data_IF_611829507300
#
_entry.id   IF_611829507300
#
_cell.length_a   1.000
_cell.length_b   1.000
_cell.length_c   1.000
_cell.angle_alpha   90.00
_cell.angle_beta   90.00
_cell.angle_gamma   90.00
#
_symmetry.space_group_name_H-M   'P 1'
#
loop_
_entity.id
_entity.type
_entity.pdbx_description
1 polymer ?
#
# COMPACT_ATOMS: atom_id res chain seq x y z
N UNK A 1 -49.94 61.40 -46.80
CA UNK A 1 -49.33 60.23 -47.16
C UNK A 1 -47.93 60.09 -46.65
N UNK A 2 -47.64 59.17 -46.18
CA UNK A 2 -46.38 59.32 -45.18
C UNK A 2 -45.94 58.57 -45.72
N UNK A 3 -44.60 58.38 -46.32
CA UNK A 3 -43.53 57.67 -46.62
C UNK A 3 -42.73 56.97 -45.00
N UNK A 4 -42.79 55.52 -44.94
CA UNK A 4 -41.78 55.35 -43.74
C UNK A 4 -40.38 54.95 -44.28
N UNK A 5 -39.54 55.72 -44.16
CA UNK A 5 -38.02 54.47 -44.60
C UNK A 5 -37.51 54.03 -43.40
N UNK A 6 -37.14 52.91 -43.46
CA UNK A 6 -36.16 51.92 -43.06
C UNK A 6 -35.05 52.26 -42.98
N UNK A 7 -34.37 52.22 -42.21
CA UNK A 7 -32.72 52.14 -41.40
C UNK A 7 -32.41 51.10 -41.23
N UNK A 8 -31.76 50.32 -42.02
CA UNK A 8 -30.66 48.81 -41.52
C UNK A 8 -29.97 49.27 -41.47
N UNK A 9 -29.66 49.28 -40.01
CA UNK A 9 -28.39 48.87 -38.82
C UNK A 9 -27.64 47.68 -39.05
N UNK A 10 -26.51 47.16 -39.64
CA UNK A 10 -26.23 46.17 -39.91
C UNK A 10 -24.75 46.23 -38.24
N UNK A 11 -25.51 45.19 -37.53
CA UNK A 11 -24.45 45.43 -36.29
C UNK A 11 -23.34 44.17 -36.80
N UNK A 12 -22.34 44.89 -36.68
CA UNK A 12 -20.93 43.67 -37.29
C UNK A 12 -20.88 43.18 -36.22
N UNK A 13 -20.92 41.54 -35.62
CA UNK A 13 -20.63 40.51 -34.28
C UNK A 13 -19.10 40.55 -35.01
N UNK A 14 -18.34 41.00 -33.98
CA UNK A 14 -16.75 40.55 -34.16
C UNK A 14 -16.67 39.52 -33.21
N UNK A 15 -16.49 38.21 -33.46
CA UNK A 15 -16.20 36.87 -33.04
C UNK A 15 -14.49 37.11 -33.22
N UNK A 16 -14.55 37.30 -31.56
CA UNK A 16 -13.37 37.57 -30.71
C UNK A 16 -13.28 35.74 -30.30
N UNK A 17 -12.56 35.21 -31.57
CA UNK A 17 -11.66 34.12 -31.05
C UNK A 17 -10.74 33.87 -29.62
N UNK A 18 -10.87 33.35 -28.83
CA UNK A 18 -9.31 32.85 -28.09
C UNK A 18 -8.43 32.35 -28.52
N UNK A 19 -7.51 33.50 -28.77
CA UNK A 19 -6.17 32.24 -29.08
C UNK A 19 -6.15 31.25 -27.95
N UNK A 20 -5.80 29.87 -28.47
CA UNK A 20 -5.55 28.42 -27.80
C UNK A 20 -4.04 29.25 -27.16
N UNK A 21 -3.86 28.91 -26.16
CA UNK A 21 -2.71 29.46 -25.96
C UNK A 21 -2.08 27.63 -25.85
N UNK A 22 -0.95 27.85 -26.72
CA UNK A 22 -0.47 26.51 -26.79
C UNK A 22 0.46 25.92 -25.43
N UNK A 23 -0.08 24.46 -24.83
CA UNK A 23 0.35 24.52 -24.13
C UNK A 23 1.90 24.32 -24.01
N UNK A 24 2.14 24.75 -22.52
CA UNK A 24 3.52 24.79 -22.66
C UNK A 24 3.90 23.38 -21.94
N UNK A 25 4.27 22.49 -22.93
CA UNK A 25 4.81 21.23 -22.26
C UNK A 25 5.09 21.06 -21.19
N UNK A 26 4.85 19.90 -20.43
CA UNK A 26 5.43 19.98 -18.86
C UNK A 26 6.79 19.80 -18.85
N UNK A 27 7.68 20.54 -17.62
CA UNK A 27 8.71 20.44 -17.91
C UNK A 27 9.43 19.24 -17.79
N UNK A 28 10.54 19.20 -18.05
CA UNK A 28 11.13 17.40 -18.50
C UNK A 28 11.06 17.14 -17.01
N UNK A 29 10.83 15.92 -16.59
CA UNK A 29 11.03 15.53 -15.00
C UNK A 29 12.29 15.21 -15.45
N UNK A 30 12.82 15.61 -13.92
CA UNK A 30 14.34 14.82 -13.76
C UNK A 30 14.37 13.55 -14.28
N UNK A 31 15.72 13.51 -15.14
CA UNK A 31 16.11 11.83 -15.34
C UNK A 31 16.06 10.96 -14.38
N UNK A 32 15.07 10.15 -14.15
CA UNK A 32 14.94 9.04 -13.47
C UNK A 32 16.88 8.80 -13.31
N UNK A 33 17.73 8.52 -12.22
CA UNK A 33 18.67 8.10 -12.26
C UNK A 33 19.21 7.03 -13.17
N UNK A 34 20.07 6.30 -13.93
CA UNK A 34 20.18 5.36 -14.85
C UNK A 34 20.03 4.04 -14.05
N UNK A 35 18.94 3.40 -14.22
CA UNK A 35 18.93 1.82 -13.81
C UNK A 35 20.10 1.18 -13.04
N UNK A 36 20.50 0.83 -12.49
CA UNK A 36 21.46 -0.09 -12.18
C UNK A 36 20.81 -1.62 -11.89
N UNK A 37 21.60 -2.60 -12.53
CA UNK A 37 21.69 -3.94 -12.56
C UNK A 37 21.87 -4.18 -11.34
N UNK A 38 20.71 -5.34 -10.67
CA UNK A 38 21.13 -5.82 -9.58
C UNK A 38 20.64 -7.34 -9.59
N UNK A 39 21.51 -8.28 -8.85
CA UNK A 39 20.92 -9.62 -9.02
C UNK A 39 19.63 -9.63 -8.77
N UNK A 40 19.26 -10.95 -9.29
CA UNK A 40 17.91 -11.58 -9.94
C UNK A 40 17.20 -10.70 -10.91
N UNK A 41 17.66 -9.62 -11.44
CA UNK A 41 16.99 -9.33 -12.49
C UNK A 41 16.93 -10.73 -14.06
N UNK A 42 16.15 -9.89 -14.16
CA UNK A 42 16.21 -10.42 -15.95
C UNK A 42 16.01 -9.75 -17.24
N UNK A 43 17.38 -10.27 -17.81
CA UNK A 43 18.03 -9.46 -18.76
C UNK A 43 17.90 -9.88 -20.34
N UNK A 44 17.55 -9.11 -20.91
CA UNK A 44 17.22 -9.94 -22.48
C UNK A 44 18.34 -9.67 -23.25
N UNK A 45 19.12 -10.42 -23.97
CA UNK A 45 20.46 -9.78 -24.45
C UNK A 45 20.29 -10.11 -26.18
N UNK A 46 20.37 -9.04 -26.84
CA UNK A 46 20.40 -9.76 -28.34
C UNK A 46 21.21 -9.04 -29.17
N UNK A 47 22.09 -9.76 -29.69
CA UNK A 47 23.29 -9.49 -30.42
C UNK A 47 22.91 -9.24 -32.11
N UNK A 48 22.82 -7.99 -32.94
CA UNK A 48 21.99 -7.52 -34.43
C UNK A 48 23.02 -8.71 -35.23
N UNK A 49 21.91 -9.17 -36.15
CA UNK A 49 22.55 -10.20 -37.24
C UNK A 49 23.11 -11.63 -36.78
N UNK A 50 22.86 -12.17 -35.57
CA UNK A 50 23.31 -13.55 -34.58
C UNK A 50 22.07 -14.42 -34.06
N UNK A 51 20.73 -14.11 -34.50
CA UNK A 51 20.32 -15.04 -33.26
C UNK A 51 20.28 -15.47 -32.41
N UNK A 52 21.25 -16.98 -32.94
CA UNK A 52 22.03 -17.58 -31.86
C UNK A 52 22.54 -17.28 -30.81
N UNK A 53 22.86 -15.88 -30.79
CA UNK A 53 23.77 -15.31 -29.48
C UNK A 53 22.46 -14.52 -28.79
N UNK A 54 21.66 -14.75 -29.20
CA UNK A 54 20.37 -13.66 -28.34
C UNK A 54 19.59 -14.77 -27.26
N UNK A 55 19.66 -14.38 -25.85
CA UNK A 55 19.33 -15.09 -25.07
C UNK A 55 18.63 -14.01 -23.69
N UNK A 56 17.64 -14.34 -23.03
CA UNK A 56 16.85 -14.26 -21.79
C UNK A 56 18.16 -14.46 -20.76
N UNK A 57 18.61 -14.15 -19.92
CA UNK A 57 19.16 -14.61 -19.24
C UNK A 57 19.26 -13.96 -17.55
N UNK A 58 19.55 -14.76 -16.72
CA UNK A 58 19.36 -14.27 -15.09
C UNK A 58 20.18 -14.00 -14.59
N UNK A 59 20.16 -12.84 -13.88
CA UNK A 59 21.61 -12.19 -12.86
C UNK A 59 21.99 -12.88 -12.02
N UNK A 60 22.37 -13.81 -11.56
CA UNK A 60 23.18 -14.38 -10.54
C UNK A 60 23.36 -14.15 -9.19
N UNK A 61 22.79 -14.54 -7.90
CA UNK A 61 23.16 -13.94 -6.78
C UNK A 61 24.80 -13.36 -6.18
N UNK A 62 25.42 -14.12 -7.24
CA UNK A 62 27.09 -13.51 -7.30
C UNK A 62 27.28 -12.19 -8.39
N UNK A 63 26.32 -11.51 -8.63
CA UNK A 63 25.91 -10.55 -9.76
C UNK A 63 26.42 -10.87 -11.25
N UNK A 64 26.55 -12.34 -11.92
CA UNK A 64 27.10 -12.53 -12.53
C UNK A 64 26.09 -13.39 -13.35
N UNK A 65 26.13 -13.42 -15.05
CA UNK A 65 25.73 -14.18 -15.78
C UNK A 65 26.57 -15.02 -16.74
N UNK A 66 26.07 -15.32 -17.21
CA UNK A 66 27.09 -16.35 -18.96
C UNK A 66 26.11 -16.19 -19.72
N UNK A 67 27.28 -15.77 -20.99
CA UNK A 67 26.62 -15.39 -22.43
C UNK A 67 27.44 -16.27 -23.26
N UNK A 68 26.65 -17.17 -24.28
CA UNK A 68 27.17 -17.90 -25.68
C UNK A 68 29.05 -17.28 -25.76
N UNK A 69 29.81 -17.71 -26.03
CA UNK A 69 31.04 -16.94 -26.64
C UNK A 69 31.80 -15.99 -25.60
N UNK A 70 31.02 -15.79 -24.64
CA UNK A 70 32.05 -14.87 -24.05
C UNK A 70 31.92 -15.30 -22.60
N UNK A 71 31.49 -16.55 -22.11
CA UNK A 71 31.36 -17.25 -20.83
C UNK A 71 30.72 -16.46 -19.77
N UNK A 72 31.45 -16.69 -18.10
CA UNK A 72 30.76 -15.84 -17.17
C UNK A 72 30.86 -14.43 -16.92
N UNK A 73 30.32 -13.40 -16.74
CA UNK A 73 30.92 -11.94 -16.92
C UNK A 73 30.10 -11.43 -15.84
N UNK A 74 30.65 -10.57 -15.36
CA UNK A 74 30.08 -9.57 -14.14
C UNK A 74 29.10 -8.01 -14.78
N UNK A 75 27.80 -8.49 -14.01
CA UNK A 75 26.95 -7.25 -14.83
C UNK A 75 26.23 -6.58 -13.61
N UNK A 76 25.89 -7.10 -12.45
CA UNK A 76 25.56 -6.28 -11.67
C UNK A 76 26.64 -5.24 -11.13
N UNK A 77 25.56 -4.09 -10.56
CA UNK A 77 26.44 -2.75 -10.31
C UNK A 77 26.70 -1.67 -11.35
N UNK A 78 26.53 -2.49 -13.20
CA UNK A 78 26.48 -1.74 -14.33
C UNK A 78 25.24 -1.08 -14.92
N UNK A 79 24.95 0.28 -15.18
CA UNK A 79 24.03 0.50 -16.06
C UNK A 79 24.01 -0.26 -17.19
N UNK A 80 22.48 -0.18 -18.02
CA UNK A 80 22.49 -0.71 -19.03
C UNK A 80 23.46 -0.88 -20.34
N UNK A 81 23.35 0.51 -19.95
CA UNK A 81 24.13 1.10 -21.69
C UNK A 81 25.95 0.84 -21.12
N UNK A 82 26.31 1.03 -19.61
CA UNK A 82 27.81 0.28 -19.38
C UNK A 82 27.61 -1.21 -19.85
N UNK A 83 26.71 -1.78 -19.63
CA UNK A 83 26.67 -3.22 -19.99
C UNK A 83 26.38 -3.91 -21.28
N UNK A 84 25.97 -2.51 -22.19
CA UNK A 84 25.85 -3.06 -23.59
C UNK A 84 26.90 -2.29 -24.48
N UNK A 85 27.75 -1.01 -23.95
CA UNK A 85 29.26 -1.01 -24.34
C UNK A 85 30.13 -2.52 -24.28
N UNK A 86 30.07 -2.72 -22.63
CA UNK A 86 31.13 -3.68 -22.13
C UNK A 86 31.44 -4.97 -23.22
N UNK A 87 29.80 -5.46 -23.92
CA UNK A 87 29.13 -6.41 -24.28
C UNK A 87 29.52 -6.44 -25.54
N UNK A 88 29.47 -5.29 -26.01
CA UNK A 88 29.93 -4.89 -28.03
C UNK A 88 31.14 -4.89 -28.15
N UNK A 89 32.17 -4.79 -26.90
CA UNK A 89 33.37 -4.72 -27.09
C UNK A 89 33.99 -6.40 -26.99
N UNK A 90 33.18 -6.76 -25.98
CA UNK A 90 33.78 -8.33 -25.99
C UNK A 90 33.30 -9.02 -27.02
N UNK A 91 32.04 -9.05 -27.64
CA UNK A 91 31.50 -9.57 -28.86
C UNK A 91 32.32 -9.34 -30.04
N UNK A 92 32.90 -8.12 -30.44
CA UNK A 92 33.60 -7.67 -31.41
C UNK A 92 34.76 -8.61 -31.92
N UNK A 93 35.32 -9.09 -30.62
CA UNK A 93 36.59 -10.20 -31.04
C UNK A 93 36.13 -11.24 -31.68
N UNK A 94 34.80 -11.72 -31.72
CA UNK A 94 34.70 -12.97 -31.98
C UNK A 94 33.54 -12.45 -33.61
N UNK A 95 33.14 -11.89 -33.36
CA UNK A 95 32.10 -11.31 -34.22
C UNK A 95 32.13 -10.01 -34.67
N UNK A 96 32.48 -9.72 -36.06
CA UNK A 96 32.92 -7.86 -36.71
C UNK A 96 31.62 -8.12 -36.53
N UNK A 97 31.31 -6.49 -36.05
CA UNK A 97 30.22 -5.04 -35.89
C UNK A 97 29.46 -5.77 -35.61
N UNK A 98 29.58 -6.26 -34.36
CA UNK A 98 28.59 -6.90 -33.25
C UNK A 98 28.00 -5.59 -32.58
N UNK A 99 26.75 -5.42 -32.71
CA UNK A 99 25.51 -4.21 -31.87
C UNK A 99 24.79 -5.23 -30.90
N UNK A 100 25.17 -4.83 -29.64
CA UNK A 100 24.54 -5.34 -28.25
C UNK A 100 23.67 -4.71 -27.83
N UNK A 101 22.16 -5.04 -27.69
CA UNK A 101 21.08 -4.49 -27.60
C UNK A 101 20.81 -5.07 -25.89
N UNK A 102 20.73 -4.43 -24.68
CA UNK A 102 20.60 -4.69 -23.49
C UNK A 102 18.99 -4.10 -23.15
N UNK A 103 18.22 -5.32 -22.48
CA UNK A 103 17.01 -4.88 -22.22
C UNK A 103 16.50 -5.09 -20.70
N UNK A 104 16.36 -4.62 -20.15
CA UNK A 104 15.64 -5.02 -18.59
C UNK A 104 14.30 -5.91 -18.79
N UNK A 105 14.40 -6.89 -18.88
CA UNK A 105 13.13 -7.50 -18.78
C UNK A 105 12.06 -7.57 -17.87
N UNK A 106 12.71 -7.92 -16.55
CA UNK A 106 11.99 -8.03 -15.18
C UNK A 106 12.86 -7.44 -13.97
N UNK A 107 12.43 -6.49 -13.32
CA UNK A 107 13.58 -5.84 -12.02
C UNK A 107 12.98 -6.57 -10.69
N UNK A 108 13.76 -7.58 -10.15
CA UNK A 108 13.80 -8.17 -9.33
C UNK A 108 14.68 -8.03 -7.87
N UNK A 109 15.94 -6.77 -8.43
CA UNK A 109 16.81 -6.79 -7.90
C UNK A 109 16.38 -5.59 -6.56
N UNK A 110 15.20 -5.01 -6.55
CA UNK A 110 14.83 -3.95 -6.03
C UNK A 110 13.59 -4.20 -5.27
N UNK A 111 13.72 -5.14 -4.21
CA UNK A 111 11.84 -5.69 -3.61
C UNK A 111 11.38 -4.82 -2.26
N UNK A 112 10.01 -4.58 -2.05
CA UNK A 112 9.91 -3.67 -0.90
C UNK A 112 8.97 -4.73 -0.38
N UNK A 113 8.87 -5.00 0.98
CA UNK A 113 8.22 -5.67 1.91
C UNK A 113 7.11 -5.04 2.34
N UNK A 114 5.71 -5.52 2.13
CA UNK A 114 4.93 -5.24 2.72
C UNK A 114 4.03 -6.32 3.60
N UNK A 115 3.78 -5.77 4.90
CA UNK A 115 3.72 -6.78 5.80
C UNK A 115 2.34 -6.35 6.89
N UNK A 116 1.27 -7.25 7.07
CA UNK A 116 0.44 -7.04 8.13
C UNK A 116 -1.17 -6.09 7.20
N UNK A 117 -1.53 -5.62 7.73
CA UNK A 117 -2.81 -4.58 7.35
C UNK A 117 -2.58 -3.93 5.91
N UNK A 118 -2.81 -4.49 5.18
CA UNK A 118 -2.65 -4.15 3.55
C UNK A 118 -3.85 -5.13 2.75
N UNK A 119 -4.23 -4.10 1.94
CA UNK A 119 -5.08 -4.85 0.89
C UNK A 119 -4.27 -6.52 0.33
N UNK A 120 -3.00 -6.27 -0.07
CA UNK A 120 -2.56 -7.04 -0.73
C UNK A 120 -0.89 -7.16 -0.47
N UNK A 121 -0.99 -7.51 0.65
CA UNK A 121 0.54 -7.95 1.71
C UNK A 121 1.56 -8.53 0.85
N UNK A 122 2.80 -8.85 1.10
CA UNK A 122 4.29 -9.19 -0.18
C UNK A 122 4.99 -8.08 -0.56
N UNK A 123 5.41 -8.94 -1.91
CA UNK A 123 6.58 -8.43 -2.46
C UNK A 123 6.52 -7.41 -3.43
N UNK A 124 6.68 -6.07 -3.77
CA UNK A 124 6.40 -5.66 -4.69
C UNK A 124 7.86 -4.57 -5.21
N UNK A 125 7.89 -5.00 -5.89
CA UNK A 125 9.56 -4.59 -7.06
C UNK A 125 9.29 -3.01 -7.08
N UNK A 126 10.43 -2.16 -6.75
CA UNK A 126 10.58 -0.78 -6.94
C UNK A 126 11.01 -0.17 -8.78
N UNK A 127 9.74 -0.35 -9.67
CA UNK A 127 10.69 -0.59 -11.06
C UNK A 127 10.94 0.84 -11.41
N UNK A 128 10.65 2.37 -10.31
CA UNK A 128 10.77 3.44 -10.35
C UNK A 128 11.23 4.03 -9.01
N UNK A 129 11.58 5.18 -8.92
CA UNK A 129 11.16 5.84 -6.97
C UNK A 129 10.14 5.97 -6.81
N UNK A 130 9.26 5.29 -5.48
CA UNK A 130 8.54 5.73 -5.01
C UNK A 130 8.19 6.46 -3.59
N UNK A 131 7.01 7.08 -3.54
CA UNK A 131 7.13 7.34 -2.26
C UNK A 131 6.02 6.25 -1.51
N UNK A 132 6.00 6.11 -0.25
CA UNK A 132 5.12 5.67 0.55
C UNK A 132 3.62 5.05 0.22
N UNK A 133 3.45 6.56 0.19
CA UNK A 133 2.26 6.91 -0.33
C UNK A 133 1.36 6.35 -2.04
N UNK A 134 2.03 6.48 -2.59
CA UNK A 134 1.79 5.85 -3.92
C UNK A 134 2.20 4.05 -4.06
N UNK A 135 2.86 3.70 -3.42
CA UNK A 135 3.41 2.32 -2.61
C UNK A 135 2.09 1.73 -2.18
N UNK A 136 1.18 2.42 -1.34
CA UNK A 136 0.04 2.22 -0.75
C UNK A 136 -0.86 1.74 -1.64
N UNK A 137 -0.79 2.48 -2.65
CA UNK A 137 -2.21 2.41 -4.03
C UNK A 137 -2.08 1.19 -4.41
N UNK A 138 -0.73 0.68 -4.58
CA UNK A 138 -0.56 -0.33 -5.72
C UNK A 138 -0.78 -2.19 -4.93
N UNK A 139 -0.43 -1.57 -3.38
CA UNK A 139 -0.49 -3.06 -2.50
C UNK A 139 -2.25 -2.76 -2.35
N UNK A 140 -3.14 -1.89 -2.46
CA UNK A 140 -4.24 -2.11 -2.24
C UNK A 140 -4.98 -1.46 -1.21
N UNK A 141 -4.23 -0.51 -0.54
CA UNK A 141 -4.02 0.24 0.55
C UNK A 141 -4.16 -0.24 1.53
N UNK A 142 -4.16 0.71 2.99
CA UNK A 142 -4.62 0.13 4.28
C UNK A 142 -5.45 -0.34 4.96
N UNK A 143 -6.12 -2.12 5.55
CA UNK A 143 -7.06 -2.27 5.43
C UNK A 143 -7.94 -1.47 6.97
N UNK A 144 -9.29 -1.95 7.25
CA UNK A 144 -9.83 -1.43 7.92
C UNK A 144 -9.70 -1.50 9.43
N UNK A 145 -9.30 -2.99 9.82
CA UNK A 145 -8.89 -3.54 10.87
C UNK A 145 -7.50 -3.29 11.19
N UNK A 146 -6.55 -2.74 10.35
CA UNK A 146 -5.10 -2.13 11.07
C UNK A 146 -5.01 -0.90 11.49
N UNK A 147 -3.74 -1.32 12.75
CA UNK A 147 -3.47 -0.56 13.55
C UNK A 147 -2.68 0.52 12.97
N UNK A 148 -3.32 1.74 11.88
CA UNK A 148 -2.72 2.70 11.38
C UNK A 148 -1.42 3.65 11.58
N UNK A 149 -1.94 3.67 13.12
CA UNK A 149 -1.14 4.41 13.76
C UNK A 149 0.17 3.97 14.31
N UNK A 150 0.30 2.75 14.33
CA UNK A 150 1.55 2.02 14.82
C UNK A 150 2.38 1.90 13.96
N UNK A 151 2.16 1.96 12.97
CA UNK A 151 2.88 1.71 11.56
C UNK A 151 4.11 2.18 11.69
N UNK A 152 5.35 1.57 10.86
CA UNK A 152 6.85 1.86 10.78
C UNK A 152 7.35 1.45 9.10
N UNK A 153 8.31 1.64 8.78
CA UNK A 153 9.31 1.32 7.85
C UNK A 153 10.22 0.73 8.46
N UNK A 154 11.05 -0.71 8.04
CA UNK A 154 12.27 -1.19 8.53
C UNK A 154 13.13 -0.54 7.72
N UNK A 155 14.33 0.09 7.74
CA UNK A 155 14.94 -0.17 6.80
C UNK A 155 16.61 -0.28 6.97
N UNK A 156 17.13 -1.71 6.79
CA UNK A 156 18.29 -2.11 7.62
C UNK A 156 18.07 -2.72 8.99
N UNK A 157 18.53 -1.69 9.82
CA UNK A 157 18.58 -1.80 11.56
C UNK A 157 17.51 -0.92 11.84
N UNK A 158 16.93 0.47 10.68
CA UNK A 158 16.55 1.58 11.55
C UNK A 158 14.86 1.67 10.93
N UNK A 159 14.22 1.40 12.45
CA UNK A 159 12.85 2.18 12.25
C UNK A 159 12.51 3.32 12.14
N UNK A 160 11.52 3.71 11.14
CA UNK A 160 10.89 4.71 10.58
C UNK A 160 9.35 4.81 11.29
N UNK A 161 9.28 4.95 12.33
CA UNK A 161 7.81 5.43 12.71
C UNK A 161 7.15 6.03 11.43
N UNK A 162 5.74 5.56 11.14
CA UNK A 162 4.85 6.14 9.99
C UNK A 162 3.45 6.18 10.73
N UNK A 163 2.73 7.08 10.88
CA UNK A 163 1.46 7.20 11.17
C UNK A 163 0.73 7.74 9.65
N UNK A 164 -0.14 6.31 9.69
CA UNK A 164 -1.05 5.93 7.84
C UNK A 164 -2.02 6.90 8.29
N UNK A 165 -2.64 7.07 9.52
CA UNK A 165 -3.67 7.97 9.64
C UNK A 165 -3.65 9.49 8.75
N UNK A 166 -2.60 9.68 9.53
CA UNK A 166 -2.04 11.06 8.98
C UNK A 166 -1.54 11.24 7.64
N UNK A 167 -0.88 10.22 7.09
CA UNK A 167 -0.32 10.20 6.06
C UNK A 167 -2.11 10.34 5.02
N UNK A 168 -3.05 9.53 5.70
CA UNK A 168 -3.96 9.27 4.30
C UNK A 168 -5.52 10.56 4.55
N UNK A 169 -5.70 10.08 5.65
CA UNK A 169 -6.76 11.43 6.13
C UNK A 169 -6.32 12.82 6.01
N UNK A 170 -4.94 13.11 6.39
CA UNK A 170 -4.77 14.59 6.86
C UNK A 170 -4.22 15.47 5.87
N UNK A 171 -3.36 14.62 4.80
CA UNK A 171 -2.58 14.40 4.05
C UNK A 171 -1.35 15.30 4.42
N UNK A 172 -0.36 14.70 5.49
CA UNK A 172 0.69 15.06 6.01
C UNK A 172 2.00 14.72 5.60
N UNK A 173 2.92 14.96 4.71
CA UNK A 173 3.14 14.29 3.67
C UNK A 173 4.82 14.57 4.22
N UNK A 174 5.05 14.59 5.99
CA UNK A 174 6.20 14.40 6.89
C UNK A 174 5.95 12.43 6.56
N UNK A 175 5.07 12.03 7.05
CA UNK A 175 4.74 10.52 6.88
C UNK A 175 5.17 9.81 5.53
N UNK A 176 5.33 10.48 4.67
CA UNK A 176 5.74 10.12 3.35
C UNK A 176 7.30 9.71 3.02
N UNK A 177 7.78 8.86 3.01
CA UNK A 177 8.99 8.42 3.31
C UNK A 177 9.19 7.61 1.35
N UNK A 178 10.32 8.33 1.11
CA UNK A 178 10.65 7.39 -0.21
C UNK A 178 11.06 5.87 0.01
N UNK A 179 10.50 5.11 -0.59
CA UNK A 179 10.72 4.02 -0.42
C UNK A 179 12.14 3.55 -1.23
N UNK A 180 13.15 2.65 -0.46
CA UNK A 180 14.58 1.64 -1.14
C UNK A 180 14.55 0.63 -1.06
N UNK A 181 15.11 -0.23 -1.87
CA UNK A 181 15.20 -1.44 -2.20
C UNK A 181 15.37 -2.03 -0.77
N UNK A 182 14.89 -3.20 -0.43
CA UNK A 182 14.96 -4.09 0.81
C UNK A 182 14.72 -3.20 2.06
N UNK A 183 13.66 -2.33 2.06
CA UNK A 183 12.21 -1.80 2.72
C UNK A 183 11.31 -2.79 3.69
N UNK A 184 11.02 -2.94 4.67
CA UNK A 184 9.78 -3.33 5.21
C UNK A 184 8.83 -2.51 5.76
N UNK A 185 7.51 -2.41 5.07
CA UNK A 185 6.65 -1.81 5.64
C UNK A 185 5.78 -2.33 6.60
N UNK A 186 5.29 -2.09 7.57
CA UNK A 186 4.65 -2.90 8.39
C UNK A 186 3.44 -2.19 9.31
N UNK A 187 2.66 -2.47 8.67
CA UNK A 187 1.34 -1.86 9.61
C UNK A 187 0.80 -2.71 10.18
N UNK A 188 0.74 -2.98 12.08
CA UNK A 188 0.10 -4.22 12.77
C UNK A 188 -1.16 -4.19 12.02
N UNK A 189 -2.22 -5.32 13.03
CA UNK A 189 -3.35 -5.08 12.54
C UNK A 189 -3.58 -5.55 14.21
N UNK A 190 -4.68 -3.86 13.99
CA UNK A 190 -5.68 -3.46 16.03
C UNK A 190 -5.84 -4.69 16.33
N UNK A 191 -5.52 -5.03 17.26
CA UNK A 191 -6.18 -5.72 18.57
C UNK A 191 -7.57 -5.69 18.61
N UNK A 192 -8.37 -6.99 18.49
CA UNK A 192 -9.85 -6.88 18.65
C UNK A 192 -10.46 -7.17 19.35
N UNK A 193 -11.57 -7.06 19.86
CA UNK A 193 -12.66 -8.01 20.94
C UNK A 193 -14.08 -8.49 20.05
N UNK A 194 -14.44 -9.57 21.04
CA UNK A 194 -15.58 -9.91 20.34
C UNK A 194 -16.59 -9.97 21.03
N UNK A 195 -17.98 -9.98 19.92
CA UNK A 195 -18.75 -9.77 20.74
C UNK A 195 -19.52 -11.14 19.95
N UNK A 196 -20.45 -12.04 21.17
CA UNK A 196 -21.24 -13.27 20.42
C UNK A 196 -22.32 -12.80 21.60
N UNK A 197 -23.16 -14.10 20.84
CA UNK A 197 -24.73 -13.83 21.55
C UNK A 197 -25.82 -12.89 21.07
N UNK A 198 -26.65 -12.46 21.86
CA UNK A 198 -27.75 -12.05 21.61
C UNK A 198 -27.11 -10.58 21.04
N UNK A 199 -26.85 -10.22 19.80
CA UNK A 199 -26.75 -9.05 19.14
C UNK A 199 -26.24 -8.95 17.59
N UNK A 200 -27.15 -7.89 17.18
CA UNK A 200 -27.69 -8.03 15.64
C UNK A 200 -26.51 -8.67 14.71
N UNK A 201 -25.57 -7.99 15.18
CA UNK A 201 -24.40 -8.75 13.93
C UNK A 201 -23.14 -9.17 15.18
N UNK A 202 -23.06 -10.05 15.44
CA UNK A 202 -21.86 -11.47 15.98
C UNK A 202 -20.71 -11.00 14.95
N UNK A 203 -19.08 -10.63 15.74
CA UNK A 203 -18.08 -10.24 15.40
C UNK A 203 -17.28 -9.92 16.28
N UNK A 204 -16.06 -9.50 15.51
CA UNK A 204 -15.08 -9.03 15.90
C UNK A 204 -15.16 -7.16 16.10
N UNK A 205 -15.00 -6.45 17.08
CA UNK A 205 -14.70 -5.13 17.01
C UNK A 205 -13.54 -4.58 17.56
N UNK A 206 -12.92 -3.52 16.31
CA UNK A 206 -11.00 -3.18 16.70
C UNK A 206 -11.10 -2.25 18.06
N UNK A 207 -10.45 -3.39 18.71
CA UNK A 207 -10.14 -2.60 20.28
C UNK A 207 -9.31 -0.51 20.08
N UNK A 208 -9.99 -0.04 20.32
CA UNK A 208 -9.64 1.13 20.28
C UNK A 208 -9.19 1.46 22.28
N UNK A 209 -8.29 2.32 22.84
CA UNK A 209 -7.68 2.38 24.29
C UNK A 209 -8.57 2.79 24.66
N UNK A 210 -10.12 3.22 24.40
CA UNK A 210 -11.16 3.61 25.46
C UNK A 210 -12.33 2.88 24.77
N UNK A 211 -11.83 1.53 24.24
CA UNK A 211 -13.12 0.82 23.72
C UNK A 211 -14.00 0.23 25.33
N UNK A 212 -15.17 0.56 25.08
CA UNK A 212 -16.23 0.16 26.21
C UNK A 212 -17.35 -0.59 26.08
N UNK A 213 -17.87 -1.92 27.14
CA UNK A 213 -18.72 -2.96 27.02
C UNK A 213 -19.93 -2.43 26.07
N UNK A 214 -20.40 -1.23 26.43
CA UNK A 214 -21.49 -0.41 25.79
C UNK A 214 -21.22 0.13 24.31
N UNK A 215 -19.97 0.49 23.77
CA UNK A 215 -19.60 1.50 22.51
C UNK A 215 -19.17 -0.05 21.70
N UNK A 216 -18.76 -1.03 22.28
CA UNK A 216 -18.79 -2.50 21.73
C UNK A 216 -20.07 -2.92 21.23
N UNK A 217 -20.89 -2.83 22.02
CA UNK A 217 -22.48 -3.95 21.61
C UNK A 217 -22.80 -2.63 20.57
N UNK A 218 -22.48 -1.78 20.78
CA UNK A 218 -23.17 -0.70 19.70
C UNK A 218 -22.53 -0.93 18.63
N UNK A 219 -21.26 -1.12 18.70
CA UNK A 219 -20.76 -1.36 16.83
C UNK A 219 -21.11 -2.02 16.06
N UNK A 220 -21.55 -3.31 16.90
CA UNK A 220 -22.28 -4.61 16.73
C UNK A 220 -23.54 -4.66 16.30
N UNK A 221 -24.18 -3.22 16.52
CA UNK A 221 -25.75 -3.14 16.19
C UNK A 221 -26.62 -2.98 17.24
N UNK A 222 -26.03 -3.29 18.35
CA UNK A 222 -26.74 -3.43 19.55
C UNK A 222 -27.52 -4.71 20.01
N UNK A 223 -28.40 -4.76 20.80
CA UNK A 223 -28.96 -6.09 21.49
C UNK A 223 -29.70 -6.50 20.67
N UNK A 224 -30.55 -7.57 20.74
CA UNK A 224 -31.38 -8.07 20.05
C UNK A 224 -32.95 -8.50 21.13
N UNK A 225 -33.80 -8.26 20.53
CA UNK A 225 -35.11 -8.35 21.71
C UNK A 225 -35.26 -9.22 22.29
N UNK A 226 -34.74 -10.58 22.03
CA UNK A 226 -34.59 -11.37 23.08
C UNK A 226 -33.05 -11.54 24.06
N UNK A 227 -32.30 -10.83 23.87
CA UNK A 227 -31.38 -10.16 24.85
C UNK A 227 -31.08 -10.38 26.34
N UNK A 228 -30.10 -10.72 27.11
CA UNK A 228 -30.57 -10.67 28.48
C UNK A 228 -29.88 -9.90 28.95
N UNK A 229 -29.64 -8.42 29.16
CA UNK A 229 -28.32 -7.55 29.34
C UNK A 229 -28.12 -7.26 30.64
N UNK A 230 -29.09 -7.72 31.88
CA UNK A 230 -28.14 -7.86 32.75
C UNK A 230 -27.43 -9.38 33.45
N UNK A 231 -27.39 -10.12 32.72
CA UNK A 231 -26.32 -11.02 32.66
C UNK A 231 -25.50 -11.22 31.60
N UNK A 232 -24.53 -9.74 31.17
CA UNK A 232 -24.05 -10.22 29.64
C UNK A 232 -22.44 -10.58 30.79
N UNK A 233 -21.63 -11.27 30.41
CA UNK A 233 -20.34 -12.24 30.26
C UNK A 233 -19.09 -11.28 29.49
N UNK A 234 -18.39 -11.01 30.55
CA UNK A 234 -17.26 -10.61 29.39
C UNK A 234 -15.84 -11.83 30.41
N UNK A 235 -15.48 -12.21 29.03
CA UNK A 235 -14.28 -13.12 29.63
C UNK A 235 -13.01 -12.74 28.61
N UNK A 236 -12.37 -12.20 29.99
CA UNK A 236 -11.16 -11.93 30.16
C UNK A 236 -9.60 -12.90 30.53
N UNK A 237 -8.71 -12.49 29.51
CA UNK A 237 -7.48 -13.58 29.68
C UNK A 237 -6.99 -14.23 28.44
N UNK A 238 -6.10 -14.89 28.83
CA UNK A 238 -5.56 -16.17 28.19
C UNK A 238 -6.13 -17.48 27.90
N UNK A 239 -5.56 -18.15 26.92
CA UNK A 239 -5.87 -19.63 27.43
C UNK A 239 -5.59 -20.64 28.33
N UNK A 240 -5.22 -20.27 29.28
CA UNK A 240 -4.82 -20.81 30.50
C UNK A 240 -5.80 -20.06 31.69
N UNK A 241 -5.81 -18.91 31.91
CA UNK A 241 -6.18 -18.40 32.59
C UNK A 241 -7.72 -17.00 31.91
N UNK A 242 -8.50 -18.13 32.05
CA UNK A 242 -10.10 -16.78 32.08
C UNK A 242 -11.09 -16.37 33.33
N UNK A 243 -10.71 -15.10 33.43
CA UNK A 243 -11.71 -14.72 34.25
C UNK A 243 -13.26 -14.02 33.63
N UNK A 244 -13.94 -14.54 34.07
CA UNK A 244 -15.39 -14.10 33.78
C UNK A 244 -16.17 -12.87 34.93
N UNK A 245 -16.14 -11.81 33.62
CA UNK A 245 -16.78 -10.95 34.94
C UNK A 245 -18.00 -10.21 34.32
N UNK A 246 -18.98 -10.70 35.34
CA UNK A 246 -20.73 -10.28 34.62
C UNK A 246 -20.80 -9.28 35.07
N UNK A 247 -21.38 -9.19 34.25
CA UNK A 247 -21.87 -7.28 33.95
C UNK A 247 -23.47 -7.29 33.80
N UNK A 248 -23.94 -6.31 34.54
CA UNK A 248 -25.60 -5.86 34.13
C UNK A 248 -25.36 -4.08 33.34
N UNK A 249 -25.18 -4.89 31.71
CA UNK A 249 -25.47 -3.36 30.78
C UNK A 249 -27.00 -3.11 30.98
N UNK A 250 -28.14 -3.32 31.48
CA UNK A 250 -29.17 -2.83 31.33
C UNK A 250 -29.19 -1.36 32.48
N UNK A 251 -28.27 -1.86 33.68
CA UNK A 251 -27.95 -0.93 34.86
C UNK A 251 -27.15 0.11 34.34
N UNK A 252 -25.70 0.13 33.68
CA UNK A 252 -25.17 0.92 33.34
C UNK A 252 -25.69 1.43 32.26
N UNK A 253 -26.65 1.23 31.41
CA UNK A 253 -27.53 2.20 30.53
C UNK A 253 -28.52 3.25 31.16
N UNK A 254 -29.20 2.32 32.37
CA UNK A 254 -29.86 3.81 32.84
C UNK A 254 -29.47 4.63 33.75
N UNK A 255 -28.36 4.26 34.19
CA UNK A 255 -28.28 4.80 35.81
C UNK A 255 -26.14 4.49 35.48
N UNK A 256 -25.90 5.83 34.59
CA UNK A 256 -24.36 4.88 34.23
C UNK A 256 -23.58 6.19 35.56
N UNK A 257 -23.97 6.61 36.36
CA UNK A 257 -22.89 7.37 37.81
C UNK A 257 -23.26 6.27 38.73
N UNK A 258 -24.15 5.25 38.64
CA UNK A 258 -23.85 3.99 39.71
C UNK A 258 -23.04 2.95 39.50
N UNK A 259 -23.07 3.10 37.86
CA UNK A 259 -22.68 1.62 36.89
C UNK A 259 -21.97 2.27 36.28
N UNK A 260 -20.69 2.59 35.88
CA UNK A 260 -19.89 3.00 35.35
C UNK A 260 -19.57 1.39 34.42
N UNK A 261 -19.71 2.20 33.03
CA UNK A 261 -19.55 1.73 31.99
C UNK A 261 -17.84 0.82 31.57
N UNK A 262 -17.49 -0.55 31.53
CA UNK A 262 -16.52 -1.51 31.72
C UNK A 262 -15.36 -0.52 30.79
N UNK A 263 -14.11 -0.68 30.68
CA UNK A 263 -13.09 -0.95 29.93
C UNK A 263 -12.79 -1.82 29.24
N UNK A 264 -12.64 -2.41 28.01
CA UNK A 264 -12.75 -3.28 27.98
C UNK A 264 -11.11 -3.55 27.64
N UNK A 265 -10.40 -4.71 27.13
CA UNK A 265 -8.63 -5.35 27.12
C UNK A 265 -8.81 -5.67 26.16
N UNK A 266 -7.99 -5.86 25.00
CA UNK A 266 -7.62 -6.82 23.77
C UNK A 266 -8.13 -8.08 23.72
N UNK A 267 -8.57 -8.73 23.21
CA UNK A 267 -8.77 -10.36 22.90
C UNK A 267 -10.03 -10.34 24.20
N UNK A 268 -10.67 -9.59 25.36
CA UNK A 268 -12.13 -10.08 25.35
C UNK A 268 -13.08 -10.21 24.28
N UNK A 269 -13.45 -11.50 25.49
CA UNK A 269 -14.87 -12.15 24.73
C UNK A 269 -16.30 -11.75 25.62
N UNK A 270 -16.95 -10.67 24.26
CA UNK A 270 -18.23 -10.36 25.48
C UNK A 270 -19.22 -11.44 24.70
N UNK A 271 -20.23 -12.09 25.39
CA UNK A 271 -21.13 -13.18 25.53
C UNK A 271 -22.33 -12.11 26.29
N UNK A 272 -23.38 -12.67 25.22
CA UNK A 272 -24.56 -11.93 25.59
C UNK A 272 -25.97 -13.14 25.57
N UNK A 273 -26.02 -13.67 26.54
CA UNK A 273 -26.92 -14.32 26.46
C UNK A 273 -28.46 -14.25 26.51
N UNK A 274 -29.09 -15.27 26.17
CA UNK A 274 -30.62 -14.89 25.45
C UNK A 274 -31.38 -14.87 27.06
N UNK A 275 -32.51 -14.03 27.06
CA UNK A 275 -33.57 -14.17 28.02
C UNK A 275 -34.35 -15.81 28.13
N UNK A 276 -34.18 -16.48 29.42
CA UNK A 276 -34.91 -17.40 29.56
C UNK A 276 -36.20 -16.79 30.11
N UNK A 277 -37.53 -17.08 29.58
CA UNK A 277 -38.58 -16.88 29.54
C UNK A 277 -38.87 -18.10 30.57
#
# INVERSE_FOLDING_TARGET
>A
MRRLVFLLSVLAVVLSFPWLTAGQAPPPQPADKDYIIGPEDILDIQVWGNKDLNQTVFVRPDGRTSLPLVGEIGVAGKTVQQLQDHLGAVYEKTVKGAVVTVIVKEIRSRPVYFIGGFGKPGVMQLTRELTLLQSISIVGGVVANADAEKGFVLRGDKRIPVDFNRLLQRGDLSQNPKLEPGDSVVVPLADAVYVNGEVRTPGAVKYTGDLTIIKAITQVGGLTPLAAPGRVDVLRGNSEKKERIRVDVDKMMRSPDENPDIRLQPNDIIFVPQRIF
#
